data_IF_418379793080
#
_entry.id   IF_418379793080
#
_cell.length_a   1.000
_cell.length_b   1.000
_cell.length_c   1.000
_cell.angle_alpha   90.00
_cell.angle_beta   90.00
_cell.angle_gamma   90.00
#
_symmetry.space_group_name_H-M   'P 1'
#
loop_
_entity.id
_entity.type
_entity.pdbx_description
1 polymer ?
#
# COMPACT_ATOMS: atom_id res chain seq x y z
N UNK A 1 -28.30 27.56 27.29
CA UNK A 1 -27.67 26.66 27.78
C UNK A 1 -26.63 26.29 26.57
N UNK A 2 -25.70 26.93 26.22
CA UNK A 2 -24.67 26.32 24.99
C UNK A 2 -23.50 25.90 25.49
N UNK A 3 -23.37 24.47 25.16
CA UNK A 3 -22.16 24.32 25.61
C UNK A 3 -21.04 24.25 24.70
N UNK A 4 -20.41 25.37 24.01
CA UNK A 4 -19.14 25.03 23.22
C UNK A 4 -18.37 24.18 23.61
N UNK A 5 -17.93 23.11 22.66
CA UNK A 5 -17.01 22.14 22.77
C UNK A 5 -15.71 22.81 22.04
N UNK A 6 -14.95 23.22 23.13
CA UNK A 6 -13.45 24.10 22.66
C UNK A 6 -12.74 22.54 22.18
N UNK A 7 -12.34 22.39 21.10
CA UNK A 7 -11.86 21.54 20.59
C UNK A 7 -10.66 22.42 20.37
N UNK A 8 -9.76 22.60 21.47
CA UNK A 8 -7.98 23.28 21.51
C UNK A 8 -7.23 22.39 20.50
N UNK A 9 -7.26 22.85 19.24
CA UNK A 9 -6.30 22.68 18.60
C UNK A 9 -5.13 22.42 19.28
N UNK A 10 -4.14 21.70 19.59
CA UNK A 10 -3.02 21.34 20.32
C UNK A 10 -1.62 21.99 19.31
N UNK A 11 -0.92 22.97 19.20
CA UNK A 11 0.18 23.17 18.54
C UNK A 11 0.81 22.21 18.09
N UNK A 12 1.00 22.30 16.26
CA UNK A 12 1.54 21.38 15.32
C UNK A 12 3.21 20.49 15.58
N UNK A 13 3.35 20.66 17.28
CA UNK A 13 4.63 20.48 17.03
C UNK A 13 4.96 19.27 17.87
N UNK A 14 3.57 18.56 18.07
CA UNK A 14 3.93 17.12 18.82
C UNK A 14 2.93 16.24 18.85
N UNK A 15 2.92 16.28 17.64
CA UNK A 15 2.16 14.93 16.55
C UNK A 15 3.12 13.73 17.16
N UNK A 16 2.76 13.07 17.87
CA UNK A 16 3.72 11.66 17.86
C UNK A 16 3.75 11.08 16.90
N UNK A 17 5.01 10.41 16.83
CA UNK A 17 5.54 9.51 15.33
C UNK A 17 4.14 8.36 15.47
N UNK A 18 4.12 7.90 16.50
CA UNK A 18 2.86 6.63 16.35
C UNK A 18 1.77 7.15 15.55
N UNK A 19 1.44 8.62 15.50
CA UNK A 19 0.57 9.10 15.14
C UNK A 19 0.45 9.36 13.62
N UNK A 20 1.44 9.51 13.53
CA UNK A 20 2.19 9.91 12.04
C UNK A 20 2.07 8.64 11.31
N UNK A 21 2.53 7.31 11.82
CA UNK A 21 2.58 5.92 11.13
C UNK A 21 1.19 5.39 11.23
N UNK A 22 0.19 6.41 11.97
CA UNK A 22 -0.76 5.64 11.87
C UNK A 22 -1.09 3.98 12.95
N UNK A 23 -0.10 4.56 13.88
CA UNK A 23 -0.29 3.20 14.91
C UNK A 23 -1.41 3.49 15.78
N UNK A 24 -2.48 2.14 15.83
CA UNK A 24 -3.75 2.44 16.66
C UNK A 24 -3.82 1.25 17.86
N UNK A 25 -4.53 0.26 17.75
CA UNK A 25 -4.47 -0.76 18.49
C UNK A 25 -4.00 -1.93 18.16
N UNK A 26 -2.77 -2.14 16.68
CA UNK A 26 -1.88 -2.89 16.57
C UNK A 26 -1.55 -3.87 17.57
N UNK A 27 -1.73 -5.04 17.59
CA UNK A 27 -0.90 -6.10 19.14
C UNK A 27 0.37 -6.49 17.95
N UNK A 28 0.32 -7.01 16.95
CA UNK A 28 1.20 -7.79 16.35
C UNK A 28 2.77 -6.51 15.70
N UNK A 29 2.66 -6.17 16.75
CA UNK A 29 4.46 -5.10 16.19
C UNK A 29 5.36 -5.73 15.52
N UNK A 30 5.72 -5.71 14.27
CA UNK A 30 7.67 -5.65 14.05
C UNK A 30 8.07 -4.28 13.61
N UNK A 31 9.24 -3.80 14.67
CA UNK A 31 9.96 -2.62 14.04
C UNK A 31 11.31 -3.48 13.77
N UNK A 32 11.68 -3.25 12.25
CA UNK A 32 12.95 -3.80 12.09
C UNK A 32 14.08 -3.07 11.93
N UNK A 33 15.48 -3.29 12.37
CA UNK A 33 16.70 -2.45 11.61
C UNK A 33 16.78 -0.98 12.53
N UNK A 34 15.95 -0.70 13.35
CA UNK A 34 15.55 0.70 14.29
C UNK A 34 16.80 0.94 14.46
N UNK A 35 17.38 2.03 14.23
CA UNK A 35 18.46 3.40 14.60
C UNK A 35 18.45 3.46 16.24
N UNK A 36 19.69 3.78 16.43
CA UNK A 36 20.17 4.10 18.21
C UNK A 36 19.28 4.72 18.23
N UNK A 37 19.38 6.16 17.57
CA UNK A 37 18.92 7.36 17.91
C UNK A 37 17.26 7.51 18.27
N UNK A 38 16.46 6.68 17.36
CA UNK A 38 15.33 6.71 17.72
C UNK A 38 14.65 5.89 18.54
N UNK A 39 15.66 4.22 18.66
CA UNK A 39 15.12 3.84 20.06
C UNK A 39 14.38 3.68 20.81
N UNK A 40 14.91 5.43 21.76
CA UNK A 40 14.10 6.16 22.90
C UNK A 40 12.61 6.34 22.43
N UNK A 41 12.13 6.91 21.19
CA UNK A 41 10.27 7.24 21.00
C UNK A 41 10.21 5.38 21.03
N UNK A 42 10.43 4.45 21.08
CA UNK A 42 9.71 3.43 20.65
C UNK A 42 9.87 2.41 22.30
N UNK A 43 10.91 2.91 23.29
CA UNK A 43 10.53 2.12 24.82
C UNK A 43 9.24 1.89 25.24
N UNK A 44 8.30 2.82 25.06
CA UNK A 44 6.91 2.35 25.47
C UNK A 44 5.96 1.22 24.75
N UNK A 45 6.96 0.73 23.48
CA UNK A 45 5.74 -0.19 22.82
C UNK A 45 6.49 -1.68 23.08
N UNK A 46 5.63 -2.46 22.79
CA UNK A 46 5.84 -3.65 23.18
C UNK A 46 5.67 -4.06 21.49
N UNK A 47 7.49 -4.55 20.47
CA UNK A 47 7.26 -4.82 19.72
C UNK A 47 8.81 -6.05 19.69
N UNK A 48 8.60 -6.58 18.08
CA UNK A 48 9.55 -7.63 18.24
C UNK A 48 10.46 -7.11 17.14
N UNK A 49 11.73 -7.53 17.55
CA UNK A 49 12.85 -6.74 16.47
C UNK A 49 13.33 -7.60 15.04
N UNK A 50 12.48 -8.75 14.83
CA UNK A 50 12.76 -9.51 13.80
C UNK A 50 11.39 -10.86 13.90
N UNK A 51 10.90 -11.06 12.44
CA UNK A 51 9.80 -11.95 12.24
C UNK A 51 10.29 -13.26 12.96
N UNK A 52 9.64 -13.62 13.96
CA UNK A 52 9.64 -14.86 15.07
C UNK A 52 8.57 -15.79 14.08
N UNK A 53 8.63 -17.21 14.56
CA UNK A 53 8.12 -18.20 14.29
C UNK A 53 6.30 -17.80 14.78
N UNK A 54 6.63 -17.87 15.97
CA UNK A 54 5.17 -17.30 16.94
C UNK A 54 4.22 -15.61 16.14
N UNK A 55 5.15 -14.75 15.92
CA UNK A 55 4.54 -13.78 15.23
C UNK A 55 4.22 -13.72 13.40
N UNK A 56 5.00 -14.87 12.84
CA UNK A 56 4.50 -16.06 11.18
C UNK A 56 3.33 -16.13 11.26
N UNK A 57 2.80 -16.89 13.30
CA UNK A 57 1.50 -17.74 13.22
C UNK A 57 0.21 -16.95 13.56
N UNK A 58 0.93 -15.69 13.96
CA UNK A 58 -0.13 -14.57 14.56
C UNK A 58 -0.48 -13.50 13.73
N UNK A 59 0.42 -13.59 12.42
CA UNK A 59 0.21 -12.47 11.50
C UNK A 59 0.30 -10.85 12.19
N UNK A 60 1.44 -10.50 10.99
CA UNK A 60 1.98 -8.95 11.55
C UNK A 60 0.92 -8.00 11.10
N UNK A 61 0.42 -6.97 11.71
CA UNK A 61 -0.60 -5.90 12.25
C UNK A 61 -0.01 -4.70 11.27
N UNK A 62 1.38 -4.64 11.80
CA UNK A 62 2.15 -3.38 11.53
C UNK A 62 3.70 -3.74 11.40
N UNK A 63 4.13 -3.08 10.70
CA UNK A 63 5.41 -3.33 10.26
C UNK A 63 6.26 -2.44 9.90
N UNK A 64 7.08 -1.47 10.76
CA UNK A 64 8.00 -0.79 10.10
C UNK A 64 9.25 -1.86 10.59
N UNK A 65 10.06 -0.78 8.78
CA UNK A 65 11.35 -1.53 8.49
C UNK A 65 12.36 -0.61 7.80
N UNK A 66 13.71 -0.65 8.72
CA UNK A 66 14.78 0.48 8.58
C UNK A 66 15.70 0.27 7.72
N UNK A 67 15.64 0.94 6.63
CA UNK A 67 16.81 -0.06 5.41
C UNK A 67 17.62 1.43 4.96
N UNK A 68 19.01 0.59 5.06
CA UNK A 68 19.64 1.57 4.37
C UNK A 68 19.93 1.44 2.56
N UNK A 69 19.87 0.41 1.91
CA UNK A 69 20.24 -0.25 0.50
C UNK A 69 18.92 -1.30 0.40
N UNK A 70 18.48 -1.18 -0.98
CA UNK A 70 17.98 -1.69 -1.70
C UNK A 70 17.88 -3.61 -1.41
N UNK A 71 19.34 -3.97 -1.19
CA UNK A 71 19.50 -5.52 -0.68
C UNK A 71 18.62 -5.77 0.72
N UNK A 72 19.22 -5.10 1.27
CA UNK A 72 19.32 -5.06 3.09
C UNK A 72 17.09 -4.96 3.08
N UNK A 73 16.71 -4.32 2.03
CA UNK A 73 15.59 -3.72 2.22
C UNK A 73 14.89 -5.54 1.59
N UNK A 74 15.30 -5.93 0.65
CA UNK A 74 14.46 -7.04 0.10
C UNK A 74 14.79 -8.42 0.59
N UNK A 75 16.09 -8.22 1.58
CA UNK A 75 16.37 -9.31 2.54
C UNK A 75 15.42 -9.41 3.32
N UNK A 76 15.10 -8.09 4.01
CA UNK A 76 14.22 -8.06 5.30
C UNK A 76 12.38 -8.54 4.45
N UNK A 77 12.47 -8.05 3.71
CA UNK A 77 10.61 -8.38 2.95
C UNK A 77 10.52 -9.88 2.42
N UNK A 78 11.65 -10.18 2.35
CA UNK A 78 11.40 -12.10 2.21
C UNK A 78 10.83 -12.49 3.54
N UNK A 79 10.99 -11.97 4.57
CA UNK A 79 10.51 -12.38 6.31
C UNK A 79 9.26 -11.90 6.15
N UNK A 80 9.06 -10.65 6.20
CA UNK A 80 8.23 -9.68 6.46
C UNK A 80 6.76 -9.86 5.61
N UNK A 81 6.92 -10.04 4.16
CA UNK A 81 5.21 -10.11 3.53
C UNK A 81 4.89 -11.40 3.47
N UNK A 82 5.39 -12.51 3.93
CA UNK A 82 4.29 -13.60 4.09
C UNK A 82 3.77 -13.88 5.65
N UNK A 83 4.56 -12.95 6.53
CA UNK A 83 4.35 -12.52 8.17
C UNK A 83 3.01 -11.94 7.90
N UNK A 84 3.02 -10.97 7.21
CA UNK A 84 1.85 -9.41 6.99
C UNK A 84 0.62 -10.33 7.06
N UNK A 85 -0.70 -9.51 7.89
CA UNK A 85 -1.97 -9.95 7.57
C UNK A 85 -2.60 -8.89 6.21
N UNK A 86 -3.06 -8.94 5.65
CA UNK A 86 -4.28 -8.37 4.66
C UNK A 86 -3.93 -7.26 4.63
N UNK A 87 -4.41 -6.96 5.70
CA UNK A 87 -4.84 -5.66 6.12
C UNK A 87 -3.85 -4.94 6.53
N UNK A 88 -2.65 -5.67 6.60
CA UNK A 88 -1.56 -5.09 7.81
C UNK A 88 -0.86 -3.86 7.10
N UNK A 89 -0.15 -2.97 8.12
CA UNK A 89 0.30 -1.53 8.00
C UNK A 89 1.70 -1.62 7.69
N UNK A 90 2.50 -1.73 6.57
CA UNK A 90 3.66 -1.97 6.04
C UNK A 90 4.28 -0.41 6.19
N UNK A 91 5.40 -0.01 6.46
CA UNK A 91 6.18 1.04 6.42
C UNK A 91 7.37 0.64 6.24
N UNK A 92 8.07 1.26 5.47
CA UNK A 92 9.41 1.28 4.74
C UNK A 92 10.73 2.95 5.13
N UNK A 93 10.91 3.01 6.22
CA UNK A 93 12.01 3.75 6.70
C UNK A 93 13.66 3.83 5.70
N UNK A 94 13.71 5.06 5.05
CA UNK A 94 15.07 5.06 4.37
C UNK A 94 15.90 6.56 4.84
N UNK A 95 17.00 7.13 4.64
CA UNK A 95 17.81 8.29 5.52
C UNK A 95 17.26 9.13 4.06
N UNK A 96 16.48 10.51 4.64
CA UNK A 96 16.73 11.56 3.83
C UNK A 96 17.82 11.17 2.62
N UNK A 97 17.42 12.00 1.81
CA UNK A 97 18.85 12.76 0.62
C UNK A 97 19.77 13.66 1.14
N UNK A 98 19.06 14.75 2.32
CA UNK A 98 19.83 15.57 2.70
C UNK A 98 20.49 14.76 4.15
N UNK A 99 20.73 13.46 4.43
CA UNK A 99 21.31 13.34 6.13
C UNK A 99 22.77 12.68 5.35
N UNK A 100 23.51 12.55 6.22
CA UNK A 100 25.02 12.53 5.81
C UNK A 100 25.09 10.99 5.45
N UNK A 101 23.93 9.72 5.27
CA UNK A 101 23.64 8.61 5.31
C UNK A 101 23.73 8.31 3.86
N UNK A 102 24.85 7.51 3.48
CA UNK A 102 24.17 6.77 2.14
C UNK A 102 23.19 5.93 1.63
N UNK A 103 22.80 6.25 1.14
CA UNK A 103 21.56 5.61 0.73
C UNK A 103 21.23 5.29 -0.72
N UNK A 104 20.80 3.77 -1.61
CA UNK A 104 20.31 3.60 -2.74
C UNK A 104 18.58 3.75 -2.62
N UNK A 105 17.98 3.82 -1.40
CA UNK A 105 16.92 4.12 -1.19
C UNK A 105 16.58 5.53 -1.29
N UNK A 106 15.56 6.00 -2.16
CA UNK A 106 14.71 7.25 -1.86
C UNK A 106 13.40 7.23 -2.52
N UNK A 107 12.96 8.59 -2.51
CA UNK A 107 11.39 8.89 -3.23
C UNK A 107 10.82 8.09 -4.35
N UNK A 108 11.66 8.59 -5.01
CA UNK A 108 11.99 8.17 -6.87
C UNK A 108 12.66 6.92 -7.25
N UNK A 109 13.04 5.98 -6.40
CA UNK A 109 13.21 4.97 -6.10
C UNK A 109 12.37 3.88 -7.03
N UNK A 110 12.88 2.92 -8.00
CA UNK A 110 11.89 2.23 -8.52
C UNK A 110 11.49 1.02 -7.18
N UNK A 111 10.34 0.97 -6.15
CA UNK A 111 10.46 0.50 -5.61
C UNK A 111 9.82 -1.44 -5.52
N UNK A 112 10.36 -1.47 -6.81
CA UNK A 112 10.43 -3.19 -7.54
C UNK A 112 10.07 -4.12 -6.49
N UNK A 113 10.87 -4.21 -5.97
CA UNK A 113 10.59 -4.97 -4.96
C UNK A 113 9.65 -5.36 -3.68
N UNK A 114 8.62 -4.20 -4.39
CA UNK A 114 7.19 -4.36 -3.17
C UNK A 114 5.66 -4.51 -4.22
N UNK A 115 6.50 -3.32 -5.53
CA UNK A 115 5.77 -3.51 -6.53
C UNK A 115 5.06 -4.64 -7.05
N UNK A 116 6.20 -5.59 -7.30
CA UNK A 116 6.18 -7.10 -7.81
C UNK A 116 5.67 -7.92 -7.13
N UNK A 117 5.39 -7.59 -6.09
CA UNK A 117 4.64 -8.39 -4.76
C UNK A 117 3.16 -7.66 -4.79
N UNK A 118 2.71 -6.94 -5.46
CA UNK A 118 1.10 -6.20 -5.59
C UNK A 118 1.03 -4.99 -4.25
N UNK A 119 2.50 -4.66 -3.89
CA UNK A 119 2.11 -3.50 -2.55
C UNK A 119 2.69 -2.06 -4.17
N UNK A 120 1.47 -0.82 -3.41
CA UNK A 120 1.69 0.26 -4.01
C UNK A 120 1.80 1.21 -2.97
N UNK A 121 2.60 2.37 -3.29
CA UNK A 121 2.61 3.22 -2.25
C UNK A 121 1.42 3.95 -2.06
N UNK A 122 1.35 4.70 -0.72
CA UNK A 122 0.07 5.22 -0.17
C UNK A 122 0.47 6.50 -0.25
N UNK A 123 1.72 6.96 1.44
CA UNK A 123 1.63 7.99 1.75
C UNK A 123 3.48 7.79 2.01
N UNK A 124 3.74 9.54 2.87
CA UNK A 124 5.08 9.06 3.13
C UNK A 124 4.88 10.00 4.18
N UNK A 125 5.55 9.94 5.35
CA UNK A 125 5.91 10.56 6.56
C UNK A 125 7.30 11.03 6.85
N UNK A 126 7.40 11.75 7.45
CA UNK A 126 8.55 12.46 7.61
C UNK A 126 8.92 12.21 9.27
N UNK A 127 9.44 10.85 9.30
CA UNK A 127 10.19 10.40 11.28
C UNK A 127 10.70 11.26 11.55
N UNK A 128 12.05 11.70 11.79
CA UNK A 128 12.63 12.75 12.18
C UNK A 128 13.89 13.42 10.72
N UNK A 129 14.51 14.63 11.52
CA UNK A 129 15.84 14.87 10.53
C UNK A 129 16.39 14.00 9.42
N UNK A 130 16.68 13.03 9.47
CA UNK A 130 17.40 12.05 9.13
C UNK A 130 16.87 11.05 8.33
N UNK A 131 15.32 10.35 8.88
CA UNK A 131 14.72 9.54 8.66
C UNK A 131 13.13 9.70 7.46
N UNK A 132 12.70 9.26 6.95
CA UNK A 132 11.65 9.81 6.21
C UNK A 132 11.08 7.85 5.76
N UNK A 133 9.71 7.89 6.29
CA UNK A 133 8.99 6.39 6.08
C UNK A 133 8.01 6.72 4.49
N UNK A 134 7.83 5.13 3.91
CA UNK A 134 6.71 5.17 3.04
C UNK A 134 5.84 4.09 3.28
N UNK A 135 4.55 4.63 3.36
CA UNK A 135 3.33 3.12 3.45
C UNK A 135 3.10 2.67 2.45
N UNK A 136 3.26 1.19 2.45
CA UNK A 136 2.87 0.53 1.52
C UNK A 136 1.55 -0.20 1.60
N UNK A 137 0.73 -0.44 0.78
CA UNK A 137 -0.55 -1.52 0.97
C UNK A 137 -0.70 -2.09 -0.32
N UNK A 138 -0.71 -3.42 0.01
CA UNK A 138 -1.62 -4.63 -1.33
C UNK A 138 -2.75 -3.93 -1.83
N UNK A 139 -2.01 -3.22 -2.72
CA UNK A 139 -3.09 -2.89 -4.08
C UNK A 139 -4.02 -4.30 -4.47
N UNK A 140 -5.05 -3.93 -4.13
CA UNK A 140 -6.03 -4.56 -4.28
C UNK A 140 -6.19 -3.78 -6.09
N UNK A 141 -6.47 -4.56 -6.51
CA UNK A 141 -6.58 -3.63 -8.11
C UNK A 141 -8.53 -3.70 -8.05
N UNK A 142 -8.02 -2.49 -8.07
CA UNK A 142 -9.32 -1.86 -8.24
C UNK A 142 -8.99 -2.19 -9.92
N UNK A 143 -9.58 -2.89 -9.97
CA UNK A 143 -10.27 -2.83 -11.67
C UNK A 143 -11.45 -1.78 -11.78
N UNK A 144 -10.71 -0.91 -12.21
CA UNK A 144 -11.35 0.63 -12.42
C UNK A 144 -12.70 0.82 -12.87
N UNK A 145 -13.62 1.23 -12.70
CA UNK A 145 -14.74 0.78 -12.99
C UNK A 145 -14.90 1.18 -14.40
N UNK A 146 -13.91 2.28 -15.11
CA UNK A 146 -13.38 2.47 -16.48
C UNK A 146 -13.02 1.34 -17.62
N UNK A 147 -12.64 -0.06 -16.68
CA UNK A 147 -12.68 -1.23 -17.95
C UNK A 147 -13.69 -1.58 -18.14
N UNK A 148 -14.20 -1.44 -17.00
CA UNK A 148 -15.65 -2.43 -17.14
C UNK A 148 -16.46 -1.65 -18.24
N UNK A 149 -16.75 -0.33 -17.97
CA UNK A 149 -17.27 0.87 -19.44
C UNK A 149 -16.98 0.02 -20.81
N UNK A 150 -15.65 0.40 -20.44
CA UNK A 150 -15.05 0.14 -21.89
C UNK A 150 -15.10 -1.24 -22.63
N UNK A 151 -15.36 -2.49 -21.69
CA UNK A 151 -15.63 -3.83 -22.06
C UNK A 151 -17.13 -3.82 -22.28
N UNK A 152 -18.27 -2.66 -21.55
CA UNK A 152 -19.47 -3.03 -22.05
C UNK A 152 -20.05 -2.15 -23.15
N UNK A 153 -18.90 -1.22 -23.76
CA UNK A 153 -19.41 -0.51 -24.83
C UNK A 153 -18.90 -1.28 -25.76
N UNK A 154 -17.70 -2.05 -25.72
CA UNK A 154 -17.38 -3.25 -26.67
C UNK A 154 -18.61 -3.98 -27.13
N UNK A 155 -18.80 -4.70 -26.08
CA UNK A 155 -20.02 -5.95 -26.08
C UNK A 155 -20.94 -5.25 -26.83
N UNK A 156 -21.55 -3.73 -26.64
CA UNK A 156 -22.80 -3.47 -27.48
C UNK A 156 -22.39 -2.76 -28.67
N UNK A 157 -21.24 -2.91 -28.89
CA UNK A 157 -20.92 -2.57 -30.70
C UNK A 157 -20.70 -3.83 -31.58
N UNK A 158 -20.22 -4.93 -30.89
CA UNK A 158 -20.10 -6.68 -31.29
C UNK A 158 -21.45 -6.67 -31.39
N UNK A 159 -22.69 -6.52 -30.42
CA UNK A 159 -24.03 -7.36 -30.35
C UNK A 159 -24.75 -6.80 -31.49
N UNK A 160 -24.80 -5.55 -32.00
CA UNK A 160 -25.34 -4.25 -32.91
C UNK A 160 -24.95 -4.75 -34.49
N UNK A 161 -23.63 -4.95 -34.75
CA UNK A 161 -23.25 -5.47 -35.91
C UNK A 161 -23.99 -6.94 -36.00
N UNK A 162 -23.89 -8.04 -35.61
CA UNK A 162 -24.41 -9.28 -35.14
C UNK A 162 -25.95 -9.07 -35.59
N UNK A 163 -26.79 -8.11 -34.84
CA UNK A 163 -27.99 -8.14 -35.22
C UNK A 163 -28.52 -7.34 -36.60
N UNK A 164 -27.28 -6.42 -37.12
CA UNK A 164 -27.75 -5.87 -38.94
C UNK A 164 -27.32 -6.96 -39.56
N UNK A 165 -26.47 -8.01 -39.47
CA UNK A 165 -25.90 -8.70 -40.24
C UNK A 165 -27.19 -10.05 -40.86
N UNK A 166 -27.71 -9.95 -39.37
CA UNK A 166 -28.89 -11.24 -39.26
C UNK A 166 -29.84 -10.87 -40.02
N UNK A 167 -30.22 -9.63 -39.77
CA UNK A 167 -31.51 -9.48 -40.57
C UNK A 167 -31.56 -8.72 -42.15
N UNK A 168 -30.31 -9.12 -42.75
CA UNK A 168 -30.01 -8.93 -44.07
C UNK A 168 -29.77 -10.09 -44.83
N UNK A 169 -30.17 -11.44 -44.06
CA UNK A 169 -30.37 -12.75 -44.51
C UNK A 169 -31.54 -13.01 -45.19
N UNK A 170 -32.74 -12.67 -44.33
CA UNK A 170 -34.29 -13.08 -44.91
C UNK A 170 -34.92 -12.07 -45.81
N UNK A 171 -34.83 -12.11 -46.82
CA UNK A 171 -35.13 -11.19 -48.17
C UNK A 171 -34.72 -12.00 -49.34
N UNK A 172 -35.15 -12.95 -49.66
CA UNK A 172 -35.94 -13.09 -50.98
C UNK A 172 -36.27 -14.56 -51.38
N UNK A 173 -37.54 -14.72 -50.99
CA UNK A 173 -38.06 -16.35 -51.44
C UNK A 173 -39.20 -15.40 -52.15
N UNK A 174 -38.37 -15.81 -53.53
CA UNK A 174 -39.90 -15.45 -55.08
C UNK A 174 -40.40 -16.73 -55.57
N UNK A 175 -41.67 -17.43 -54.70
CA UNK A 175 -42.39 -18.44 -55.31
C UNK A 175 -42.52 -17.62 -56.98
N UNK A 176 -42.31 -19.03 -57.83
CA UNK A 176 -42.42 -19.08 -59.26
C UNK A 176 -43.59 -20.01 -59.16
N UNK A 177 -44.55 -19.94 -59.43
CA UNK A 177 -45.88 -20.74 -59.56
C UNK A 177 -46.13 -20.65 -61.08
N UNK A 178 -45.80 -21.85 -62.07
CA UNK A 178 -46.47 -21.95 -63.09
C UNK A 178 -46.85 -23.67 -63.32
#
# INVERSE_FOLDING_TARGET
MLILSSQQKLPSMLVNIFERLELCDEKNLLIQGIPSTLEKHFTKLSFAKNVTPLLKSRKIEFALVFALNYNQLNAILKDVIPALKSQGKLWVAYPKPTSKIVSDLNRDCNWECLATKGFGKIDEVVIDHVWTAIRFCTTCIQVSDKALDLEMMNLDATVKDVVIKSSRSYGTVRTAIS
#
